data_IF_650213377716
#
_entry.id   IF_650213377716
#
_cell.length_a   1.000
_cell.length_b   1.000
_cell.length_c   1.000
_cell.angle_alpha   90.00
_cell.angle_beta   90.00
_cell.angle_gamma   90.00
#
_symmetry.space_group_name_H-M   'P 1'
#
loop_
_entity.id
_entity.type
_entity.pdbx_description
1 polymer ?
#
# COMPACT_ATOMS: atom_id res chain seq x y z
N UNK A 1 28.63 -3.46 13.93
CA UNK A 1 27.79 -3.37 14.48
C UNK A 1 27.11 -2.90 13.50
N UNK A 2 27.17 -1.64 12.79
CA UNK A 2 26.39 -1.25 11.92
C UNK A 2 25.48 -2.39 10.99
N UNK A 3 26.02 -3.77 10.53
CA UNK A 3 25.27 -4.60 10.09
C UNK A 3 24.28 -5.34 10.45
N UNK A 4 24.46 -5.26 11.81
CA UNK A 4 23.50 -5.92 12.88
C UNK A 4 22.16 -4.88 12.77
N UNK A 5 22.64 -3.78 12.77
CA UNK A 5 21.41 -2.70 12.95
C UNK A 5 20.83 -2.78 12.02
N UNK A 6 21.18 -2.55 10.99
CA UNK A 6 20.81 -2.77 9.25
C UNK A 6 19.93 -3.88 8.97
N UNK A 7 20.57 -4.97 9.76
CA UNK A 7 19.71 -6.52 9.83
C UNK A 7 18.11 -6.20 10.61
N UNK A 8 18.66 -5.46 11.64
CA UNK A 8 17.28 -5.80 12.65
C UNK A 8 16.42 -4.86 12.28
N UNK A 9 16.66 -3.45 11.53
CA UNK A 9 15.94 -2.35 10.92
C UNK A 9 14.85 -3.80 10.03
N UNK A 10 15.70 -4.29 8.94
CA UNK A 10 15.19 -5.12 8.00
C UNK A 10 14.22 -6.27 8.43
N UNK A 11 14.88 -7.31 9.33
CA UNK A 11 13.88 -7.93 10.52
C UNK A 11 12.60 -7.42 11.17
N UNK A 12 12.78 -6.31 11.45
CA UNK A 12 11.31 -5.90 11.92
C UNK A 12 10.62 -5.54 10.89
N UNK A 13 11.09 -5.12 9.83
CA UNK A 13 10.31 -4.83 8.87
C UNK A 13 9.57 -5.77 8.30
N UNK A 14 9.95 -6.99 8.22
CA UNK A 14 9.07 -8.29 7.29
C UNK A 14 7.79 -8.56 8.22
N UNK A 15 8.18 -8.42 9.33
CA UNK A 15 7.11 -8.40 10.50
C UNK A 15 5.90 -7.49 10.29
N UNK A 16 6.06 -6.34 9.61
CA UNK A 16 5.22 -4.98 9.65
C UNK A 16 4.16 -5.48 8.61
N UNK A 17 3.32 -5.69 8.49
CA UNK A 17 2.32 -5.67 7.26
C UNK A 17 2.21 -4.32 6.63
N UNK A 18 2.30 -3.03 7.70
CA UNK A 18 1.54 -2.21 7.37
C UNK A 18 3.23 -1.00 8.10
N UNK A 19 4.00 -0.20 6.61
CA UNK A 19 5.04 0.38 7.14
C UNK A 19 3.96 2.11 7.05
N UNK A 20 5.11 2.36 7.93
CA UNK A 20 4.42 4.54 8.15
C UNK A 20 5.73 5.07 6.96
N UNK A 21 5.73 6.10 6.94
CA UNK A 21 6.60 6.51 5.53
C UNK A 21 7.99 6.08 6.50
N UNK A 22 8.23 7.10 7.62
CA UNK A 22 9.33 6.96 8.10
C UNK A 22 10.24 5.98 8.40
N UNK A 23 9.41 4.00 8.54
CA UNK A 23 9.64 2.92 8.65
C UNK A 23 10.15 2.17 7.30
N UNK A 24 9.56 2.79 6.66
CA UNK A 24 9.51 2.68 5.26
C UNK A 24 11.04 3.50 4.25
N UNK A 25 11.01 4.49 4.82
CA UNK A 25 12.27 5.22 4.63
C UNK A 25 13.69 4.69 5.01
N UNK A 26 13.52 4.56 6.19
CA UNK A 26 14.83 3.65 7.41
C UNK A 26 15.12 1.77 6.69
N UNK A 27 13.60 1.34 6.03
CA UNK A 27 14.12 0.23 5.27
C UNK A 27 14.80 0.33 3.81
N UNK A 28 14.31 1.24 3.68
CA UNK A 28 15.20 0.93 2.23
C UNK A 28 17.04 1.98 2.79
N UNK A 29 17.04 2.76 3.27
CA UNK A 29 18.06 3.29 3.71
C UNK A 29 18.60 2.22 4.53
N UNK A 30 18.72 1.07 5.31
CA UNK A 30 19.25 -0.21 5.69
C UNK A 30 19.68 -0.99 5.02
N UNK A 31 18.41 -1.43 4.00
CA UNK A 31 18.89 -2.51 2.63
C UNK A 31 20.24 -1.92 1.55
N UNK A 32 20.14 -0.60 1.72
CA UNK A 32 20.62 -0.07 0.39
C UNK A 32 22.41 0.01 1.42
N UNK A 33 22.42 0.59 2.56
CA UNK A 33 24.56 0.42 3.14
C UNK A 33 24.10 -0.92 3.05
N UNK A 34 23.37 -1.44 3.79
CA UNK A 34 23.95 -3.23 3.03
C UNK A 34 24.37 -3.73 1.95
N UNK A 35 23.69 -3.44 0.88
CA UNK A 35 23.88 -3.35 -0.25
C UNK A 35 25.02 -2.87 -0.94
N UNK A 36 25.46 -1.84 -0.56
CA UNK A 36 26.56 -1.38 -0.52
C UNK A 36 28.19 -1.54 0.12
N UNK A 37 28.10 -2.36 1.00
CA UNK A 37 28.71 -2.92 1.97
C UNK A 37 29.52 -4.02 1.62
N UNK A 38 28.10 -4.99 0.83
CA UNK A 38 28.74 -5.97 0.19
C UNK A 38 29.05 -6.15 -0.81
N UNK A 39 28.72 -4.90 -1.82
CA UNK A 39 29.27 -4.71 -2.78
C UNK A 39 30.83 -4.62 -2.91
N UNK A 40 31.02 -3.47 -2.40
CA UNK A 40 32.07 -3.02 -1.75
C UNK A 40 33.05 -4.33 -1.33
N UNK A 41 32.69 -5.51 -0.88
CA UNK A 41 33.69 -6.25 -0.09
C UNK A 41 34.17 -7.80 -1.34
N UNK A 42 32.73 -7.44 -2.82
CA UNK A 42 33.16 -8.02 -3.80
C UNK A 42 33.95 -8.01 -4.52
N UNK A 43 33.77 -6.31 -4.96
CA UNK A 43 34.84 -5.48 -5.62
C UNK A 43 36.07 -5.59 -4.89
N UNK A 44 36.47 -6.15 -4.01
CA UNK A 44 37.63 -6.01 -3.07
C UNK A 44 37.89 -6.93 -3.68
N UNK A 45 37.78 -7.77 -3.09
CA UNK A 45 37.90 -9.57 -3.28
C UNK A 45 37.76 -10.20 -4.76
N UNK A 46 37.34 -9.36 -5.45
CA UNK A 46 37.19 -9.86 -7.16
C UNK A 46 38.93 -8.63 -7.79
N UNK A 47 38.82 -7.95 -6.67
CA UNK A 47 40.33 -7.11 -7.42
C UNK A 47 41.56 -7.99 -7.01
N UNK A 48 41.60 -8.79 -6.13
CA UNK A 48 42.24 -9.22 -5.17
C UNK A 48 43.07 -10.98 -6.09
N UNK A 49 41.60 -11.42 -6.87
CA UNK A 49 41.68 -12.22 -8.18
C UNK A 49 42.07 -12.20 -9.12
N UNK A 50 41.80 -10.56 -9.48
CA UNK A 50 42.37 -10.17 -10.65
C UNK A 50 44.26 -10.24 -10.69
N UNK A 51 44.35 -9.64 -9.56
CA UNK A 51 45.54 -9.31 -9.16
C UNK A 51 46.27 -10.79 -9.08
N UNK A 52 45.77 -12.10 -9.35
CA UNK A 52 46.58 -13.16 -9.07
C UNK A 52 46.82 -13.56 -7.14
N UNK A 53 46.49 -12.94 -6.61
CA UNK A 53 46.39 -12.60 -4.51
C UNK A 53 45.65 -14.14 -4.42
N UNK A 54 44.03 -14.28 -4.95
CA UNK A 54 43.31 -15.17 -4.48
C UNK A 54 42.82 -16.07 -5.80
N UNK A 55 42.40 -17.30 -5.15
CA UNK A 55 41.77 -17.89 -6.20
C UNK A 55 40.38 -17.44 -6.75
N UNK A 56 39.93 -17.87 -8.15
CA UNK A 56 38.38 -17.41 -8.35
C UNK A 56 37.42 -18.17 -7.59
N UNK A 57 37.76 -18.96 -7.31
CA UNK A 57 36.58 -20.03 -6.27
C UNK A 57 36.53 -18.99 -4.60
N UNK A 58 37.11 -18.09 -4.74
CA UNK A 58 36.96 -17.36 -3.57
C UNK A 58 35.84 -15.80 -3.58
N UNK A 59 35.73 -15.98 -5.15
CA UNK A 59 34.38 -15.08 -5.54
C UNK A 59 33.28 -15.61 -4.60
N UNK A 60 32.77 -16.63 -4.82
CA UNK A 60 31.42 -17.72 -4.54
C UNK A 60 30.67 -16.93 -3.25
N UNK A 61 31.47 -16.81 -2.40
CA UNK A 61 30.75 -16.62 -1.28
C UNK A 61 30.28 -14.29 -1.08
N UNK A 62 31.56 -13.93 -1.09
CA UNK A 62 31.16 -12.40 -1.56
C UNK A 62 29.92 -12.09 -2.74
N UNK A 63 29.71 -13.16 -4.23
CA UNK A 63 29.13 -13.20 -5.08
C UNK A 63 27.70 -13.18 -4.59
N UNK A 64 27.71 -14.28 -3.81
CA UNK A 64 26.23 -14.65 -3.09
C UNK A 64 25.46 -13.33 -2.28
N UNK A 65 26.68 -13.12 -1.26
CA UNK A 65 25.94 -12.15 -0.23
C UNK A 65 25.90 -10.94 -1.01
N UNK A 66 26.52 -10.87 -2.07
CA UNK A 66 26.08 -9.10 -2.61
C UNK A 66 24.72 -9.27 -3.49
N UNK A 67 24.32 -10.28 -4.14
CA UNK A 67 23.47 -10.68 -4.88
C UNK A 67 22.13 -10.87 -3.94
N UNK A 68 21.99 -11.74 -2.28
CA UNK A 68 21.52 -11.83 -1.65
C UNK A 68 21.00 -10.02 -1.29
N UNK A 69 21.68 -9.64 -0.67
CA UNK A 69 21.44 -8.32 -0.39
C UNK A 69 20.67 -6.86 -1.66
N UNK A 70 21.27 -7.59 -2.36
CA UNK A 70 20.96 -6.45 -3.71
C UNK A 70 18.99 -7.31 -3.77
N UNK A 71 19.12 -8.23 -3.62
CA UNK A 71 17.34 -8.53 -3.54
C UNK A 71 16.62 -8.55 -2.15
N UNK A 72 17.62 -8.05 -1.23
CA UNK A 72 16.35 -7.56 -0.04
C UNK A 72 16.41 -5.63 -0.18
N UNK A 73 17.63 -5.35 -0.89
CA UNK A 73 17.09 -3.60 -1.19
C UNK A 73 16.22 -3.62 -2.32
N UNK A 74 15.90 -4.61 -3.43
CA UNK A 74 14.91 -3.94 -4.61
C UNK A 74 13.62 -4.42 -4.07
N UNK A 75 13.73 -5.70 -3.07
CA UNK A 75 12.43 -5.87 -2.52
C UNK A 75 11.82 -4.80 -1.00
N UNK A 76 13.18 -4.25 -0.32
CA UNK A 76 12.51 -3.13 0.40
C UNK A 76 11.99 -2.05 -0.52
N UNK A 77 12.43 -1.63 -1.48
CA UNK A 77 12.21 -0.43 -2.46
C UNK A 77 10.79 -0.62 -2.87
N UNK A 78 10.59 -2.01 -3.14
CA UNK A 78 9.04 -2.05 -3.89
C UNK A 78 8.47 -1.95 -2.56
N UNK A 79 8.58 -2.58 -1.33
CA UNK A 79 7.42 -2.37 -0.52
C UNK A 79 7.41 -0.86 0.11
N UNK A 80 8.40 -0.46 -0.28
CA UNK A 80 8.44 1.34 0.36
C UNK A 80 7.14 1.97 -0.71
N UNK A 81 7.64 1.68 -2.11
CA UNK A 81 6.55 2.48 -3.14
C UNK A 81 5.01 1.83 -3.00
N UNK A 82 4.75 0.64 -2.45
CA UNK A 82 3.81 0.39 -2.23
C UNK A 82 2.85 1.10 -1.00
N UNK A 83 4.02 0.87 -0.05
CA UNK A 83 3.52 1.78 1.44
C UNK A 83 3.36 2.98 1.26
N UNK A 84 4.10 3.98 0.37
CA UNK A 84 3.72 5.49 -0.21
C UNK A 84 2.98 5.65 -1.26
N UNK A 85 2.12 4.54 -1.92
CA UNK A 85 1.04 4.69 -2.87
C UNK A 85 -0.44 4.60 -1.97
N UNK A 86 -0.17 3.72 -0.92
CA UNK A 86 -1.17 3.40 -0.17
C UNK A 86 -1.40 4.61 1.23
N UNK A 87 -0.38 5.37 1.49
CA UNK A 87 -0.36 6.67 2.29
C UNK A 87 -1.18 7.51 1.13
N UNK A 88 -0.70 7.68 0.11
CA UNK A 88 -0.99 8.60 -0.46
C UNK A 88 -2.78 8.71 -0.98
N UNK A 89 -3.15 6.99 -1.22
CA UNK A 89 -4.80 7.14 -1.32
C UNK A 89 -5.61 7.74 -0.13
N UNK A 90 -5.40 7.02 1.14
CA UNK A 90 -5.44 7.16 2.19
C UNK A 90 -5.79 8.98 2.94
N UNK A 91 -4.22 9.66 2.43
CA UNK A 91 -4.79 11.32 2.28
C UNK A 91 -5.36 11.61 1.20
N UNK A 92 -5.69 11.24 0.07
CA UNK A 92 -6.81 11.94 -0.81
C UNK A 92 -8.23 11.66 -0.42
N UNK A 93 -8.35 10.14 0.10
CA UNK A 93 -9.94 9.96 0.63
C UNK A 93 -10.13 10.82 1.59
N UNK A 94 -9.28 11.21 2.81
CA UNK A 94 -9.35 12.25 4.04
C UNK A 94 -9.97 13.69 3.13
N UNK A 95 -9.17 13.55 1.97
CA UNK A 95 -9.27 14.94 1.66
C UNK A 95 -10.86 15.11 0.98
N UNK A 96 -11.43 13.98 -0.02
CA UNK A 96 -12.45 14.18 -0.54
C UNK A 96 -13.38 14.31 0.69
N UNK A 97 -13.51 13.25 1.39
CA UNK A 97 -14.56 13.39 2.47
C UNK A 97 -14.25 14.31 3.67
N UNK A 98 -13.44 15.37 3.37
CA UNK A 98 -13.40 16.62 4.14
C UNK A 98 -13.93 17.67 3.19
N UNK A 99 -13.85 17.40 2.42
CA UNK A 99 -14.83 18.35 0.92
C UNK A 99 -16.22 18.21 0.64
N UNK A 100 -16.60 16.71 1.48
CA UNK A 100 -17.81 16.33 0.86
C UNK A 100 -18.61 17.09 2.40
N UNK A 101 -18.18 17.43 3.31
CA UNK A 101 -18.46 17.48 4.73
C UNK A 101 -18.91 19.16 4.79
N UNK A 102 -18.06 19.90 4.03
CA UNK A 102 -17.82 21.05 3.94
C UNK A 102 -19.11 21.76 2.46
N UNK A 103 -18.87 20.60 2.25
CA UNK A 103 -20.05 21.29 0.53
C UNK A 103 -20.55 20.37 0.43
N UNK A 104 -21.51 19.82 0.87
CA UNK A 104 -22.36 18.63 0.37
C UNK A 104 -23.64 18.83 -1.22
N UNK A 105 -23.44 19.60 -1.83
CA UNK A 105 -23.99 19.85 -3.11
C UNK A 105 -23.20 20.35 -4.18
N UNK A 106 -22.03 20.43 -4.13
CA UNK A 106 -21.19 20.88 -4.99
C UNK A 106 -20.38 19.96 -5.98
N UNK A 107 -20.13 18.78 -5.11
CA UNK A 107 -19.60 17.43 -5.97
C UNK A 107 -19.89 16.55 -6.45
N UNK A 108 -20.90 16.69 -7.66
CA UNK A 108 -21.84 15.29 -7.73
C UNK A 108 -21.00 14.62 -8.67
N UNK A 109 -19.80 15.33 -9.13
CA UNK A 109 -19.19 14.42 -10.51
C UNK A 109 -17.81 14.25 -10.78
N UNK A 110 -17.08 13.99 -8.95
CA UNK A 110 -15.83 13.75 -8.85
C UNK A 110 -15.81 12.64 -8.09
N UNK A 111 -17.06 12.02 -7.41
CA UNK A 111 -17.33 11.13 -6.49
C UNK A 111 -19.43 10.89 -6.85
N UNK A 112 -19.30 9.52 -6.86
CA UNK A 112 -20.20 9.10 -6.76
C UNK A 112 -20.57 8.56 -5.32
N UNK A 113 -21.37 8.77 -4.79
CA UNK A 113 -21.88 7.71 -3.23
C UNK A 113 -22.95 7.17 -3.58
N UNK A 114 -23.00 5.83 -3.00
CA UNK A 114 -24.08 5.05 -2.26
C UNK A 114 -23.88 4.72 -0.99
N UNK A 115 -25.29 5.15 -0.19
CA UNK A 115 -25.42 4.14 1.14
C UNK A 115 -25.89 2.88 1.30
N UNK A 116 -26.28 2.84 0.52
CA UNK A 116 -27.05 1.21 0.27
C UNK A 116 -27.75 0.93 1.67
N UNK A 117 -27.56 -0.63 2.53
CA UNK A 117 -28.03 -0.57 3.65
C UNK A 117 -27.00 -0.29 4.73
N UNK A 118 -25.74 0.17 4.49
CA UNK A 118 -25.16 0.69 5.15
C UNK A 118 -24.54 -0.30 6.37
N UNK A 119 -24.30 -1.53 5.68
CA UNK A 119 -23.53 -2.72 5.91
C UNK A 119 -22.43 -3.01 5.18
N UNK A 120 -20.98 -3.54 5.94
CA UNK A 120 -20.71 -4.39 4.66
C UNK A 120 -19.49 -5.08 5.64
N UNK A 121 -19.87 -6.29 5.44
CA UNK A 121 -19.09 -7.38 6.16
C UNK A 121 -17.78 -8.60 4.93
N UNK A 122 -17.00 -9.08 5.74
CA UNK A 122 -16.46 -10.15 5.24
C UNK A 122 -17.16 -11.01 4.14
N UNK A 123 -18.22 -11.55 4.73
CA UNK A 123 -18.87 -12.62 3.46
C UNK A 123 -19.39 -11.41 2.59
N UNK A 124 -19.94 -9.93 2.50
CA UNK A 124 -20.24 -9.45 1.53
C UNK A 124 -19.13 -9.33 0.41
N UNK A 125 -17.76 -9.10 1.17
CA UNK A 125 -16.20 -8.77 0.42
C UNK A 125 -16.32 -10.20 -0.48
N UNK A 126 -16.24 -11.37 0.30
CA UNK A 126 -16.22 -12.64 -0.40
C UNK A 126 -17.20 -13.20 -1.28
N UNK A 127 -18.35 -12.53 -1.65
CA UNK A 127 -19.76 -12.39 -2.86
C UNK A 127 -19.27 -11.54 -3.55
N UNK A 128 -18.81 -10.01 -3.84
CA UNK A 128 -18.07 -9.08 -4.84
C UNK A 128 -16.86 -9.88 -5.25
N UNK A 129 -16.19 -10.60 -4.67
CA UNK A 129 -15.01 -10.83 -5.25
C UNK A 129 -15.06 -12.15 -6.01
N UNK A 130 -16.45 -13.10 -5.73
CA UNK A 130 -16.64 -14.37 -6.67
C UNK A 130 -17.03 -14.18 -7.75
N UNK A 131 -18.18 -12.69 -7.50
CA UNK A 131 -19.03 -12.53 -8.55
C UNK A 131 -18.00 -11.64 -9.98
N UNK A 132 -16.84 -10.92 -9.22
CA UNK A 132 -16.09 -10.32 -10.29
C UNK A 132 -15.18 -11.17 -10.76
N UNK A 133 -14.42 -11.81 -10.22
CA UNK A 133 -14.11 -13.35 -10.73
C UNK A 133 -14.91 -13.46 -11.88
N UNK A 134 -16.04 -14.40 -11.75
CA UNK A 134 -16.68 -15.02 -12.41
C UNK A 134 -17.17 -13.91 -13.59
N UNK A 135 -17.32 -13.16 -13.51
CA UNK A 135 -17.72 -12.17 -14.49
C UNK A 135 -16.46 -11.79 -15.48
N UNK A 136 -15.00 -11.22 -15.01
CA UNK A 136 -14.17 -10.93 -15.99
C UNK A 136 -13.15 -11.90 -15.82
N UNK A 137 -12.63 -13.01 -15.04
CA UNK A 137 -11.68 -14.15 -15.29
C UNK A 137 -10.61 -13.86 -14.33
N UNK A 138 -10.37 -12.67 -13.48
CA UNK A 138 -9.72 -12.33 -12.90
C UNK A 138 -10.23 -11.99 -11.56
N UNK A 139 -8.92 -12.12 -10.26
CA UNK A 139 -9.32 -11.72 -9.22
C UNK A 139 -10.06 -10.06 -8.88
N UNK A 140 -10.96 -9.56 -8.11
CA UNK A 140 -11.19 -8.24 -7.83
C UNK A 140 -9.68 -7.88 -7.42
N UNK A 141 -9.36 -6.69 -7.74
CA UNK A 141 -7.69 -5.57 -7.19
C UNK A 141 -7.99 -4.75 -5.96
N UNK A 142 -8.47 -5.93 -4.70
CA UNK A 142 -8.56 -4.96 -3.69
C UNK A 142 -6.80 -4.52 -3.48
N UNK A 143 -6.68 -3.27 -3.36
CA UNK A 143 -5.81 -2.43 -2.35
C UNK A 143 -5.46 -2.51 -1.58
N UNK A 144 -6.23 -2.08 -0.69
CA UNK A 144 -6.93 -1.70 0.96
C UNK A 144 -8.01 -3.20 1.64
N UNK A 145 -7.78 -3.34 2.55
CA UNK A 145 -8.32 -4.46 3.08
C UNK A 145 -8.38 -4.33 4.88
N UNK A 146 -9.45 -3.60 5.08
CA UNK A 146 -9.71 -3.18 6.61
C UNK A 146 -8.84 -2.52 7.27
N UNK A 147 -8.54 -1.47 8.38
CA UNK A 147 -7.44 -0.79 8.71
C UNK A 147 -6.29 -1.08 8.51
N UNK A 148 -5.01 -0.27 8.06
CA UNK A 148 -3.69 -0.34 7.90
C UNK A 148 -3.52 0.48 8.89
N UNK A 149 -1.79 0.44 8.50
CA UNK A 149 -1.22 1.71 10.00
C UNK A 149 -1.06 2.87 9.24
N UNK A 150 -1.33 3.13 7.89
CA UNK A 150 -1.84 4.25 7.32
C UNK A 150 -2.78 4.56 7.83
N UNK A 151 -4.12 4.20 7.97
CA UNK A 151 -5.41 4.75 8.08
C UNK A 151 -5.33 5.21 9.69
N UNK A 152 -4.47 4.38 10.93
CA UNK A 152 -4.51 4.57 11.84
C UNK A 152 -3.72 6.13 12.30
N UNK A 153 -2.52 6.11 11.27
CA UNK A 153 -1.35 7.19 11.21
C UNK A 153 -1.94 8.57 11.28
N UNK A 154 -3.32 8.94 10.08
CA UNK A 154 -4.11 9.85 9.30
C UNK A 154 -5.16 10.10 10.02
N UNK A 155 -5.44 9.20 11.17
CA UNK A 155 -6.79 9.25 11.83
C UNK A 155 -7.64 8.78 11.46
N UNK A 156 -7.88 8.11 10.72
CA UNK A 156 -9.71 7.42 9.88
C UNK A 156 -9.58 5.98 10.62
N UNK A 157 -11.16 5.99 10.81
CA UNK A 157 -11.51 3.87 10.75
C UNK A 157 -11.52 3.83 9.77
N UNK A 158 -11.12 2.88 9.36
CA UNK A 158 -11.04 2.40 8.30
C UNK A 158 -11.49 0.68 8.47
N UNK A 159 -12.10 0.18 9.43
CA UNK A 159 -12.35 -1.21 9.61
C UNK A 159 -13.40 -1.76 9.31
N UNK A 160 -13.62 -2.70 8.53
CA UNK A 160 -14.41 -3.22 7.60
C UNK A 160 -14.97 -2.43 6.61
N UNK A 161 -14.12 -1.90 5.80
CA UNK A 161 -14.10 -1.34 4.77
C UNK A 161 -12.73 -1.88 3.61
N UNK A 162 -12.77 -1.42 2.36
CA UNK A 162 -11.97 -2.17 1.39
C UNK A 162 -11.99 -0.87 0.13
N UNK A 163 -10.85 -1.13 -0.35
CA UNK A 163 -10.60 -0.06 -1.50
C UNK A 163 -10.17 -0.96 -2.52
N UNK A 164 -10.97 -0.50 -3.91
CA UNK A 164 -10.73 -1.65 -4.97
C UNK A 164 -9.64 -0.60 -6.23
N UNK A 165 -8.65 -0.58 -6.72
CA UNK A 165 -8.11 -0.24 -7.39
C UNK A 165 -8.37 -0.29 -8.97
N UNK A 166 -9.96 0.16 -9.01
CA UNK A 166 -10.36 0.36 -10.45
C UNK A 166 -11.37 1.32 -10.41
N UNK A 167 -10.76 2.09 -11.82
CA UNK A 167 -11.61 3.21 -12.23
C UNK A 167 -12.74 3.43 -12.04
N UNK A 168 -13.40 4.54 -12.00
CA UNK A 168 -15.33 3.63 -11.63
C UNK A 168 -15.91 4.04 -12.84
N UNK A 169 -15.23 4.61 -14.38
CA UNK A 169 -16.34 5.06 -15.62
C UNK A 169 -15.63 3.95 -16.69
N UNK A 170 -14.28 2.84 -16.45
CA UNK A 170 -14.10 1.89 -16.84
C UNK A 170 -14.87 0.85 -16.38
N UNK A 171 -14.84 -0.11 -17.77
CA UNK A 171 -16.03 -1.47 -17.67
C UNK A 171 -15.59 -2.11 -16.22
N UNK A 172 -14.84 -2.54 -15.93
CA UNK A 172 -14.82 -3.16 -14.30
C UNK A 172 -15.89 -2.39 -13.43
N UNK A 173 -15.29 -1.03 -13.42
CA UNK A 173 -15.61 0.24 -12.46
C UNK A 173 -16.89 0.65 -12.84
N UNK A 174 -17.61 0.17 -14.01
CA UNK A 174 -18.68 0.60 -14.39
C UNK A 174 -19.67 -0.66 -13.50
N UNK A 175 -19.37 -2.22 -14.17
CA UNK A 175 -19.90 -3.45 -13.33
C UNK A 175 -19.86 -3.21 -11.77
N UNK A 176 -18.89 -2.96 -11.43
CA UNK A 176 -18.77 -3.00 -9.99
C UNK A 176 -20.26 -1.83 -9.31
N UNK A 177 -19.84 -1.08 -10.30
CA UNK A 177 -20.91 -0.09 -8.52
C UNK A 177 -22.21 -0.49 -9.29
N UNK A 178 -22.22 -0.57 -10.37
CA UNK A 178 -23.72 -1.64 -10.35
C UNK A 178 -24.14 -2.61 -9.60
N UNK A 179 -23.45 -3.69 -9.48
CA UNK A 179 -23.57 -5.01 -9.06
C UNK A 179 -23.90 -4.39 -7.35
N UNK A 180 -22.74 -3.20 -6.59
CA UNK A 180 -23.00 -2.89 -5.62
C UNK A 180 -24.31 -2.17 -4.97
N UNK A 181 -24.68 -1.35 -6.53
CA UNK A 181 -25.96 -0.81 -6.09
C UNK A 181 -27.07 -1.72 -5.79
N UNK A 182 -26.74 -2.85 -6.99
CA UNK A 182 -28.14 -4.15 -7.00
C UNK A 182 -28.29 -4.59 -5.48
N UNK A 183 -27.23 -4.85 -4.84
CA UNK A 183 -27.04 -5.82 -3.52
C UNK A 183 -27.28 -4.90 -2.79
N UNK A 184 -27.14 -3.48 -2.83
CA UNK A 184 -27.61 -2.61 -1.63
C UNK A 184 -25.91 -2.85 -0.62
N UNK A 185 -24.95 -2.32 -1.68
CA UNK A 185 -23.83 -2.56 -0.49
C UNK A 185 -23.07 -1.00 -0.64
N UNK A 186 -22.97 -0.30 0.20
CA UNK A 186 -22.31 0.73 0.67
C UNK A 186 -20.94 1.24 -0.02
N UNK A 187 -20.74 2.51 -1.32
CA UNK A 187 -19.66 2.76 -1.59
C UNK A 187 -19.48 4.25 -1.60
N UNK A 188 -18.18 4.75 -2.27
CA UNK A 188 -17.98 5.72 -2.78
C UNK A 188 -16.82 5.53 -3.90
N UNK A 189 -17.00 6.05 -5.49
CA UNK A 189 -16.40 5.75 -6.54
C UNK A 189 -15.90 7.12 -6.99
N UNK A 190 -14.61 6.94 -6.26
CA UNK A 190 -13.41 8.34 -6.96
C UNK A 190 -13.10 8.19 -8.43
N UNK A 191 -13.13 9.27 -9.02
CA UNK A 191 -13.01 9.28 -10.15
C UNK A 191 -11.43 9.91 -10.89
N UNK A 192 -11.00 10.89 -10.46
CA UNK A 192 -9.37 10.92 -10.12
C UNK A 192 -8.45 11.12 -9.27
N UNK A 193 -7.07 11.05 -9.53
CA UNK A 193 -6.55 11.93 -8.33
C UNK A 193 -6.57 12.88 -7.94
N UNK A 194 -6.22 13.29 -6.86
CA UNK A 194 -6.51 14.54 -6.24
C UNK A 194 -5.01 15.41 -6.63
N UNK A 195 -5.09 15.93 -7.07
CA UNK A 195 -3.25 16.99 -6.97
C UNK A 195 -2.79 16.84 -5.76
N UNK A 196 -1.94 16.32 -5.49
CA UNK A 196 -0.85 15.61 -4.35
C UNK A 196 -1.90 15.33 -3.07
N UNK A 197 -2.48 14.51 -3.46
CA UNK A 197 -3.37 13.47 -2.30
C UNK A 197 -3.76 12.26 -2.95
N UNK A 198 -3.85 12.21 -4.01
CA UNK A 198 -4.84 10.91 -4.59
C UNK A 198 -3.75 10.74 -5.51
N UNK A 199 -3.37 9.33 -6.08
CA UNK A 199 -2.78 8.64 -6.77
C UNK A 199 -3.38 7.89 -7.58
N UNK A 200 -4.97 8.08 -7.66
CA UNK A 200 -5.43 7.29 -8.93
C UNK A 200 -7.13 7.43 -8.46
N UNK A 201 -7.66 6.68 -9.59
CA UNK A 201 -9.15 6.58 -9.01
C UNK A 201 -9.05 5.30 -8.64
N UNK A 202 -10.60 5.04 -7.75
CA UNK A 202 -10.68 3.53 -6.90
C UNK A 202 -12.17 3.85 -6.61
N UNK A 203 -12.31 2.80 -6.11
CA UNK A 203 -13.80 2.25 -5.73
C UNK A 203 -13.35 2.00 -4.29
N UNK A 204 -13.95 2.56 -3.11
CA UNK A 204 -13.92 2.23 -1.63
C UNK A 204 -15.80 1.29 -1.62
N UNK A 205 -15.36 0.52 -0.70
CA UNK A 205 -16.68 -0.60 -0.88
C UNK A 205 -16.88 0.03 1.10
N UNK A 206 -17.88 -0.25 1.64
CA UNK A 206 -18.54 -0.05 2.92
C UNK A 206 -18.92 1.46 3.43
N UNK A 207 -19.11 1.79 4.66
CA UNK A 207 -19.53 2.99 5.07
C UNK A 207 -18.51 3.94 5.09
N UNK A 208 -18.74 4.90 5.20
CA UNK A 208 -17.73 6.39 4.89
C UNK A 208 -16.69 5.82 6.03
N UNK A 209 -15.56 6.42 5.82
CA UNK A 209 -14.39 6.61 6.99
C UNK A 209 -14.95 7.80 8.21
N UNK A 210 -14.77 7.19 9.05
CA UNK A 210 -14.81 8.12 10.55
C UNK A 210 -13.59 8.27 10.93
N UNK A 211 -13.38 9.91 11.07
CA UNK A 211 -12.17 10.33 12.07
C UNK A 211 -12.23 9.75 13.31
N UNK A 212 -11.38 9.20 13.93
CA UNK A 212 -11.34 9.11 14.93
C UNK A 212 -11.26 10.45 15.76
N UNK A 213 -12.07 10.55 16.63
CA UNK A 213 -11.35 11.63 17.90
C UNK A 213 -9.56 11.99 18.24
N UNK A 214 -8.98 13.28 18.24
CA UNK A 214 -7.88 13.44 18.78
C UNK A 214 -7.33 12.83 19.89
N UNK A 215 -6.83 12.11 20.49
CA UNK A 215 -6.80 11.30 21.88
C UNK A 215 -6.32 12.89 22.89
N UNK A 216 -8.02 13.20 23.53
CA UNK A 216 -7.51 14.16 24.51
C UNK A 216 -9.21 15.01 24.34
N UNK A 217 -9.85 14.75 23.26
CA UNK A 217 -11.21 15.68 23.64
C UNK A 217 -12.37 14.72 24.42
N UNK A 218 -12.27 14.06 25.59
CA UNK A 218 -13.15 13.75 26.49
C UNK A 218 -12.77 13.94 27.49
N UNK A 219 -13.31 15.37 28.18
CA UNK A 219 -13.31 15.38 29.64
C UNK A 219 -14.48 16.26 29.89
#
# INVERSE_FOLDING_TARGET
MADAEDAATIRKSIYNQDLTQDQADDLVAAAGRRFERRKKAFDEAKNLVDLGVMPSRSLTSPLQEMDFARKEYDLADTRARLAQQAIAMAEAEGAVQAQLAEHPSEMPSLVDRFDGDGIFTPQILQRVETAFAGHFGKPLPVSANGETAVHRALGFDHRGRVDVAVHPDQPEGVWLREYLMQHRIPFFAFRQAVPGKATGAHIHMGPISTRLAPPGAGG
#
